data_IF_560868181522
#
_entry.id   IF_560868181522
#
_cell.length_a   1.000
_cell.length_b   1.000
_cell.length_c   1.000
_cell.angle_alpha   90.00
_cell.angle_beta   90.00
_cell.angle_gamma   90.00
#
_symmetry.space_group_name_H-M   'P 1'
#
loop_
_entity.id
_entity.type
_entity.pdbx_description
1 polymer ?
#
# COMPACT_ATOMS: atom_id res chain seq x y z
N UNK A 1 -20.21 2.21 12.58
CA UNK A 1 -18.63 2.48 12.25
C UNK A 1 -18.37 3.19 10.81
N UNK A 2 -16.97 3.71 10.56
CA UNK A 2 -16.51 4.29 9.41
C UNK A 2 -15.34 3.08 8.92
N UNK A 3 -15.11 2.74 7.35
CA UNK A 3 -14.16 2.14 7.45
C UNK A 3 -13.45 2.96 5.97
N UNK A 4 -12.14 3.00 6.16
CA UNK A 4 -11.33 3.95 5.16
C UNK A 4 -11.03 2.25 3.57
N UNK A 5 -11.11 2.25 2.36
CA UNK A 5 -10.29 2.05 1.72
C UNK A 5 -9.38 2.22 1.02
N UNK A 6 -7.85 1.57 0.92
CA UNK A 6 -7.12 2.10 0.17
C UNK A 6 -6.37 1.15 -0.62
N UNK A 7 -5.45 1.44 -1.95
CA UNK A 7 -4.96 0.77 -2.70
C UNK A 7 -3.72 1.67 -2.75
N UNK A 8 -2.71 0.67 -4.02
CA UNK A 8 -1.56 1.53 -4.63
C UNK A 8 -0.93 2.15 -3.82
N UNK A 9 -0.03 2.05 -3.03
CA UNK A 9 0.74 3.01 -1.76
C UNK A 9 2.01 3.09 -2.43
N UNK A 10 2.23 2.02 -3.41
CA UNK A 10 3.57 1.91 -4.19
C UNK A 10 5.17 2.65 -3.28
N UNK A 11 5.34 2.57 -2.09
CA UNK A 11 6.53 3.12 -1.20
C UNK A 11 6.52 4.94 -1.44
N UNK A 12 5.14 5.36 -1.55
CA UNK A 12 4.91 6.67 -1.16
C UNK A 12 4.46 6.97 -0.01
N UNK A 13 5.47 6.95 1.09
CA UNK A 13 5.00 7.01 2.31
C UNK A 13 4.41 8.57 2.89
N UNK A 14 4.80 9.54 2.14
CA UNK A 14 4.43 11.01 2.41
C UNK A 14 2.78 11.33 1.86
N UNK A 15 2.73 11.07 0.48
CA UNK A 15 1.04 10.39 0.28
C UNK A 15 -0.04 9.63 1.51
N UNK A 16 0.88 8.10 1.60
CA UNK A 16 0.42 7.59 3.03
C UNK A 16 -0.01 8.51 4.24
N UNK A 17 0.95 9.21 4.92
CA UNK A 17 0.91 9.57 6.09
C UNK A 17 0.00 10.94 5.86
N UNK A 18 -0.74 11.59 4.78
CA UNK A 18 -1.37 12.29 4.40
C UNK A 18 -3.05 11.80 4.47
N UNK A 19 -2.81 10.61 3.99
CA UNK A 19 -4.27 10.15 3.54
C UNK A 19 -4.77 9.12 4.98
N UNK A 20 -3.05 8.76 6.12
CA UNK A 20 -3.81 8.14 7.38
C UNK A 20 -4.00 9.75 8.06
N UNK A 21 -3.94 10.91 8.05
CA UNK A 21 -4.18 11.78 8.85
C UNK A 21 -5.57 12.30 8.42
N UNK A 22 -6.07 12.03 7.15
CA UNK A 22 -7.57 12.12 6.90
C UNK A 22 -8.33 11.30 7.47
N UNK A 23 -8.17 10.21 7.45
CA UNK A 23 -8.54 8.74 7.84
C UNK A 23 -8.81 9.34 9.04
N UNK A 24 -7.71 9.44 9.94
CA UNK A 24 -7.89 9.72 11.04
C UNK A 24 -8.86 11.02 11.66
N UNK A 25 -8.63 12.16 10.90
CA UNK A 25 -9.59 13.21 11.19
C UNK A 25 -11.15 12.80 10.84
N UNK A 26 -11.43 11.75 9.74
CA UNK A 26 -13.13 11.32 9.82
C UNK A 26 -13.45 10.40 11.24
N UNK A 27 -12.18 9.97 11.77
CA UNK A 27 -12.82 8.83 13.02
C UNK A 27 -12.77 7.72 12.25
N UNK A 28 -12.31 7.33 10.82
CA UNK A 28 -11.93 6.05 10.69
C UNK A 28 -11.94 4.88 11.67
N UNK A 29 -12.61 3.96 11.75
CA UNK A 29 -12.01 2.60 13.06
C UNK A 29 -11.44 1.69 12.13
N UNK A 30 -11.51 1.26 11.23
CA UNK A 30 -11.02 0.74 10.66
C UNK A 30 -10.45 0.21 9.13
N UNK A 31 -9.13 0.19 8.52
CA UNK A 31 -8.65 0.70 7.66
C UNK A 31 -8.43 -0.82 6.72
N UNK A 32 -8.73 -1.13 5.55
CA UNK A 32 -8.72 -2.23 4.32
C UNK A 32 -7.92 -1.74 3.20
N UNK A 33 -6.51 -2.63 3.04
CA UNK A 33 -5.71 -1.85 1.79
C UNK A 33 -5.62 -3.32 0.58
N UNK A 34 -5.67 -2.72 -0.45
CA UNK A 34 -6.27 -3.79 -1.97
C UNK A 34 -4.67 -4.32 -2.26
N UNK A 35 -3.93 -3.90 -1.71
CA UNK A 35 -2.26 -4.52 -1.59
C UNK A 35 -2.16 -3.37 -2.58
N UNK A 36 -0.71 -3.48 -3.13
CA UNK A 36 0.41 -2.78 -3.44
C UNK A 36 0.89 -1.83 -3.01
N UNK A 37 1.35 -2.60 -1.92
CA UNK A 37 2.18 -1.34 -0.81
C UNK A 37 3.55 -1.09 -1.29
N UNK A 38 4.24 -2.03 -1.55
CA UNK A 38 5.51 -1.67 -2.75
C UNK A 38 5.44 -1.50 -4.21
N UNK A 39 6.55 -0.84 -4.36
CA UNK A 39 6.52 -0.60 -6.24
C UNK A 39 7.83 0.27 -6.22
N UNK A 40 7.31 1.54 -7.03
CA UNK A 40 8.01 2.03 -7.38
C UNK A 40 8.43 3.51 -6.57
N UNK A 41 8.08 3.83 -5.35
CA UNK A 41 8.54 4.74 -4.39
C UNK A 41 9.42 4.36 -3.23
N UNK A 42 10.22 5.46 -3.18
CA UNK A 42 11.16 5.37 -2.29
C UNK A 42 11.24 4.79 -0.88
N UNK A 43 9.82 4.83 0.05
CA UNK A 43 10.34 4.31 1.13
C UNK A 43 9.21 3.11 1.23
N UNK A 44 9.28 1.64 0.41
CA UNK A 44 8.93 0.61 1.02
C UNK A 44 8.50 -0.27 1.96
N UNK A 45 9.67 0.12 2.95
CA UNK A 45 9.72 -0.48 4.44
C UNK A 45 9.07 0.30 5.27
N UNK A 46 8.94 1.66 5.23
CA UNK A 46 8.21 2.37 5.83
C UNK A 46 6.81 2.96 5.60
N UNK A 47 6.46 2.40 4.31
CA UNK A 47 4.88 1.98 3.82
C UNK A 47 4.51 0.44 4.16
N UNK A 48 5.19 -0.44 4.11
CA UNK A 48 4.84 -1.73 5.20
C UNK A 48 4.91 -1.76 6.07
N UNK A 49 5.66 -0.86 7.08
CA UNK A 49 5.54 -0.83 8.56
C UNK A 49 4.11 -0.71 8.93
N UNK A 50 3.84 0.45 7.96
CA UNK A 50 2.50 0.73 8.23
C UNK A 50 1.53 0.25 7.75
N UNK A 51 1.34 -0.75 6.80
CA UNK A 51 0.71 -1.69 6.55
C UNK A 51 0.07 -2.90 7.73
N UNK A 52 1.22 -3.16 8.46
CA UNK A 52 0.87 -3.91 9.23
C UNK A 52 0.11 -3.16 10.61
N UNK A 53 -0.23 -2.22 10.63
CA UNK A 53 -1.48 -1.78 11.54
C UNK A 53 -3.19 -1.56 10.66
N UNK A 54 -2.70 -1.79 9.56
CA UNK A 54 -4.21 -1.85 9.05
C UNK A 54 -4.76 -3.28 9.70
N UNK A 55 -6.43 -3.13 9.25
CA UNK A 55 -7.22 -4.49 9.36
C UNK A 55 -7.03 -5.04 8.54
N UNK A 56 -6.76 -4.96 7.26
CA UNK A 56 -6.67 -6.30 6.80
C UNK A 56 -5.55 -5.75 5.53
N UNK A 57 -4.72 -6.61 4.81
CA UNK A 57 -4.29 -6.16 3.71
C UNK A 57 -4.59 -7.24 2.46
N UNK A 58 -4.63 -7.01 0.92
CA UNK A 58 -5.07 -7.75 0.72
C UNK A 58 -3.29 -8.17 -0.25
N UNK A 59 -2.85 -9.16 -0.78
CA UNK A 59 -1.43 -9.50 -1.77
C UNK A 59 -1.84 -8.68 -2.92
N UNK A 60 -0.89 -7.33 -3.48
CA UNK A 60 -1.19 -7.00 -4.74
C UNK A 60 -0.37 -7.69 -5.90
N UNK A 61 -0.24 -7.26 -6.89
CA UNK A 61 0.52 -7.95 -7.69
C UNK A 61 2.20 -7.20 -7.85
N UNK A 62 1.91 -5.85 -6.83
CA UNK A 62 3.66 -5.41 -7.12
C UNK A 62 4.53 -6.64 -5.50
N UNK A 63 3.01 -6.64 -4.84
CA UNK A 63 3.64 -7.24 -3.63
C UNK A 63 4.39 -8.40 -4.11
N UNK A 64 3.68 -9.12 -4.93
CA UNK A 64 3.97 -10.93 -4.98
C UNK A 64 5.33 -10.84 -6.14
N UNK A 65 4.80 -9.52 -6.49
CA UNK A 65 6.29 -9.89 -7.62
C UNK A 65 7.85 -10.00 -7.09
N UNK A 66 7.64 -8.88 -6.38
CA UNK A 66 8.78 -8.95 -5.49
C UNK A 66 9.23 -9.77 -4.22
N UNK A 67 8.48 -10.69 -4.22
CA UNK A 67 8.22 -11.86 -2.71
C UNK A 67 8.89 -13.36 -4.11
N UNK A 68 7.86 -13.23 -5.66
CA UNK A 68 8.14 -14.19 -5.94
C UNK A 68 8.92 -14.15 -7.56
N UNK A 69 8.19 -13.93 -8.73
CA UNK A 69 8.28 -13.15 -9.96
C UNK A 69 7.63 -12.13 -10.71
N UNK A 70 7.84 -10.93 -11.26
CA UNK A 70 6.83 -9.99 -11.87
C UNK A 70 6.40 -10.73 -13.14
N UNK A 71 5.53 -12.13 -13.02
CA UNK A 71 5.17 -12.09 -14.23
C UNK A 71 3.45 -11.59 -14.43
N UNK A 72 3.37 -10.85 -15.97
CA UNK A 72 2.41 -10.03 -16.46
C UNK A 72 2.74 -8.97 -16.28
N UNK A 73 4.00 -8.06 -15.59
CA UNK A 73 4.22 -7.30 -15.38
C UNK A 73 4.40 -6.41 -16.88
N UNK A 74 4.01 -5.17 -17.18
CA UNK A 74 4.83 -4.20 -18.25
C UNK A 74 5.71 -4.17 -17.98
N UNK A 75 6.79 -4.22 -18.68
CA UNK A 75 8.40 -4.06 -18.92
C UNK A 75 8.49 -2.40 -18.18
N UNK A 76 7.44 -1.33 -18.22
CA UNK A 76 8.01 -0.17 -17.38
C UNK A 76 7.65 -0.56 -15.87
N UNK A 77 6.69 -1.43 -15.69
CA UNK A 77 6.87 -1.95 -14.05
C UNK A 77 7.92 -3.16 -13.70
N UNK A 78 8.65 -4.22 -14.36
CA UNK A 78 9.78 -4.39 -14.32
C UNK A 78 10.85 -4.03 -14.10
N UNK A 79 10.84 -2.58 -14.34
CA UNK A 79 12.12 -1.66 -14.22
C UNK A 79 12.83 -0.92 -12.79
N UNK A 80 11.45 -0.79 -12.31
CA UNK A 80 11.05 -0.02 -10.76
C UNK A 80 11.58 -1.14 -9.74
#
# INVERSE_FOLDING_TARGET
>A
MKRAILSDIHGNLEALEAVLEDVREQGVSEIYCLGDIIGYGPNPRECLDRATTFTRCLLGNHDLGAIFDPEGFSSGAERA
#
